data_IF_693653477860
#
_entry.id   IF_693653477860
#
_cell.length_a   1.000
_cell.length_b   1.000
_cell.length_c   1.000
_cell.angle_alpha   90.00
_cell.angle_beta   90.00
_cell.angle_gamma   90.00
#
_symmetry.space_group_name_H-M   'P 1'
#
loop_
_entity.id
_entity.type
_entity.pdbx_description
1 polymer ?
#
# COMPACT_ATOMS: atom_id res chain seq x y z
N UNK A 1 54.49 27.27 4.90
CA UNK A 1 56.23 26.61 4.91
C UNK A 1 56.11 26.27 6.10
N UNK A 2 57.03 25.44 6.14
CA UNK A 2 57.10 24.01 7.00
C UNK A 2 58.85 24.29 8.09
N UNK A 3 59.03 23.66 9.21
CA UNK A 3 59.77 22.42 8.91
C UNK A 3 59.23 20.90 10.05
N UNK A 4 59.72 20.03 10.13
CA UNK A 4 59.95 18.78 9.43
C UNK A 4 60.18 18.03 10.62
N UNK A 5 59.52 16.57 9.61
CA UNK A 5 59.95 15.11 10.49
C UNK A 5 61.17 14.34 11.32
N UNK A 6 61.29 13.64 12.69
CA UNK A 6 61.96 12.97 12.79
C UNK A 6 61.40 12.06 12.91
N UNK A 7 61.43 10.71 11.85
CA UNK A 7 61.71 9.03 12.21
C UNK A 7 62.15 8.74 13.01
N UNK A 8 62.66 7.92 13.82
CA UNK A 8 63.60 6.87 14.61
C UNK A 8 63.11 5.75 14.46
N UNK A 9 64.49 4.93 14.11
CA UNK A 9 64.51 3.32 12.92
C UNK A 9 65.02 2.77 14.63
N UNK A 10 64.74 1.57 14.52
CA UNK A 10 66.03 0.95 15.62
C UNK A 10 66.04 -0.85 15.51
N UNK A 11 67.03 -1.39 15.29
CA UNK A 11 66.96 -2.63 14.42
C UNK A 11 67.34 -3.58 15.18
N UNK A 12 66.78 -4.62 15.02
CA UNK A 12 67.01 -6.21 15.29
C UNK A 12 68.62 -6.92 15.56
N UNK A 13 68.86 -7.39 16.73
CA UNK A 13 68.95 -9.16 16.40
C UNK A 13 68.95 -9.87 17.76
N UNK A 14 69.15 -11.04 17.79
CA UNK A 14 69.23 -12.30 18.64
C UNK A 14 70.32 -12.51 19.44
N UNK A 15 70.48 -14.07 19.95
CA UNK A 15 69.60 -14.34 20.30
C UNK A 15 69.94 -15.65 22.33
N UNK A 16 68.94 -16.76 22.20
CA UNK A 16 69.31 -17.60 23.42
C UNK A 16 68.12 -18.40 22.96
N UNK A 17 68.90 -19.74 22.45
CA UNK A 17 68.80 -21.33 22.75
C UNK A 17 68.10 -21.50 23.85
N UNK A 18 67.11 -22.57 23.57
CA UNK A 18 67.57 -23.49 23.99
C UNK A 18 66.17 -24.86 23.93
N UNK A 19 66.93 -25.93 23.48
CA UNK A 19 66.37 -27.35 22.61
C UNK A 19 65.25 -28.04 24.09
N UNK A 20 64.15 -28.25 23.69
CA UNK A 20 63.56 -29.86 23.90
C UNK A 20 62.90 -30.52 22.44
N UNK A 21 63.43 -31.82 22.83
CA UNK A 21 62.27 -32.83 21.85
C UNK A 21 61.16 -33.06 22.64
N UNK A 22 59.62 -33.22 21.62
CA UNK A 22 59.27 -34.46 21.74
C UNK A 22 58.18 -34.68 20.86
N UNK A 23 58.30 -36.39 20.11
CA UNK A 23 57.39 -36.74 19.52
C UNK A 23 56.02 -36.27 18.79
N UNK A 24 55.98 -37.08 17.31
CA UNK A 24 54.81 -37.27 16.37
C UNK A 24 53.74 -37.61 16.66
N UNK A 25 52.57 -36.95 17.46
CA UNK A 25 51.31 -37.94 17.41
C UNK A 25 50.60 -37.48 16.24
N UNK A 26 50.44 -38.16 15.23
CA UNK A 26 49.32 -38.32 13.88
C UNK A 26 47.85 -38.27 14.81
N UNK A 27 47.33 -37.20 14.93
CA UNK A 27 46.47 -37.33 15.06
C UNK A 27 45.18 -37.05 13.58
N UNK A 28 43.65 -37.67 13.10
CA UNK A 28 44.06 -37.66 11.66
C UNK A 28 42.64 -36.77 12.11
N UNK A 29 42.84 -35.39 11.21
CA UNK A 29 42.65 -34.31 11.00
C UNK A 29 40.59 -34.89 10.52
N UNK A 30 40.38 -35.46 11.36
CA UNK A 30 38.51 -35.09 10.60
C UNK A 30 38.00 -34.02 10.37
N UNK A 31 38.18 -33.27 8.94
CA UNK A 31 37.54 -32.62 8.51
C UNK A 31 35.98 -32.46 8.63
N UNK A 32 35.51 -32.67 9.94
CA UNK A 32 33.66 -32.09 10.24
C UNK A 32 33.86 -30.88 9.81
N UNK A 33 33.09 -31.14 8.22
CA UNK A 33 32.87 -29.88 7.76
C UNK A 33 31.61 -29.74 8.24
N UNK A 34 31.42 -28.55 9.29
CA UNK A 34 30.42 -27.96 10.24
C UNK A 34 29.50 -27.62 8.64
N UNK A 35 28.62 -28.01 8.17
CA UNK A 35 27.19 -27.49 7.41
C UNK A 35 26.38 -26.67 8.45
N UNK A 36 26.73 -25.35 8.67
CA UNK A 36 25.44 -24.56 9.83
C UNK A 36 24.83 -24.67 9.59
N UNK A 37 23.50 -25.21 10.71
CA UNK A 37 22.26 -25.74 10.34
C UNK A 37 21.58 -24.13 10.16
N UNK A 38 20.70 -24.37 8.52
CA UNK A 38 20.06 -23.18 8.31
C UNK A 38 19.17 -23.00 8.81
N UNK A 39 19.27 -22.33 10.32
CA UNK A 39 17.51 -22.17 10.39
C UNK A 39 16.81 -21.42 9.91
N UNK A 40 15.34 -21.19 9.66
CA UNK A 40 14.35 -20.98 8.92
C UNK A 40 14.69 -18.75 9.13
N UNK A 41 15.13 -18.71 10.13
CA UNK A 41 15.42 -17.12 10.24
C UNK A 41 16.78 -16.79 9.34
N UNK A 42 17.89 -17.67 9.28
CA UNK A 42 19.48 -17.35 8.46
C UNK A 42 18.49 -17.29 7.15
N UNK A 43 17.27 -18.26 6.66
CA UNK A 43 17.47 -18.28 4.82
C UNK A 43 16.39 -16.94 4.68
N UNK A 44 15.63 -16.41 6.04
CA UNK A 44 14.62 -15.38 5.83
C UNK A 44 15.41 -14.47 5.39
N UNK A 45 16.54 -14.00 6.18
CA UNK A 45 17.68 -13.12 6.07
C UNK A 45 18.33 -12.65 5.40
N UNK A 46 18.47 -14.45 4.59
CA UNK A 46 19.38 -14.58 2.68
C UNK A 46 18.58 -14.34 1.88
N UNK A 47 17.31 -14.68 1.76
CA UNK A 47 16.50 -14.18 0.76
C UNK A 47 16.01 -12.58 0.59
N UNK A 48 15.88 -11.91 1.80
CA UNK A 48 15.82 -10.50 2.04
C UNK A 48 17.13 -9.87 1.45
N UNK A 49 18.60 -10.37 1.05
CA UNK A 49 19.31 -9.43 1.19
C UNK A 49 19.30 -9.36 -0.35
N UNK A 50 18.44 -10.49 -0.85
CA UNK A 50 18.66 -10.22 -2.34
C UNK A 50 17.39 -9.63 -2.84
N UNK A 51 17.65 -9.18 -4.24
CA UNK A 51 16.53 -8.94 -5.12
C UNK A 51 15.38 -10.21 -5.46
N UNK A 52 16.74 -11.04 -5.92
CA UNK A 52 15.78 -12.39 -6.19
C UNK A 52 15.07 -12.82 -5.41
N UNK A 53 15.28 -13.02 -4.32
CA UNK A 53 14.77 -13.38 -2.98
C UNK A 53 13.74 -12.61 -2.62
N UNK A 54 13.81 -11.52 -2.39
CA UNK A 54 12.52 -10.97 -2.49
C UNK A 54 11.54 -10.90 -2.95
N UNK A 55 11.69 -11.36 -4.47
CA UNK A 55 10.63 -11.30 -5.20
C UNK A 55 10.19 -12.85 -5.06
N UNK A 56 11.26 -13.38 -4.45
CA UNK A 56 10.66 -15.33 -4.23
C UNK A 56 9.66 -14.66 -3.06
N UNK A 57 9.74 -14.31 -2.16
CA UNK A 57 9.00 -13.79 -0.73
C UNK A 57 7.66 -12.96 -1.06
N UNK A 58 7.74 -12.41 -2.09
CA UNK A 58 7.07 -11.34 -2.77
C UNK A 58 6.04 -12.19 -3.56
N UNK A 59 6.13 -13.65 -4.11
CA UNK A 59 5.25 -14.34 -4.70
C UNK A 59 3.75 -14.49 -4.39
N UNK A 60 3.43 -14.59 -3.16
CA UNK A 60 2.05 -14.14 -2.53
C UNK A 60 1.53 -13.01 -2.86
N UNK A 61 2.40 -11.83 -3.39
CA UNK A 61 1.31 -10.59 -4.06
C UNK A 61 0.83 -11.15 -5.72
N UNK A 62 1.82 -11.53 -6.75
CA UNK A 62 1.59 -11.80 -7.45
C UNK A 62 -0.07 -13.29 -7.76
N UNK A 63 0.60 -14.23 -6.67
CA UNK A 63 -1.03 -15.06 -6.34
C UNK A 63 -2.10 -13.93 -6.67
N UNK A 64 -1.86 -13.24 -5.44
CA UNK A 64 -2.98 -12.39 -5.30
C UNK A 64 -3.87 -11.74 -6.24
N UNK A 65 -3.02 -11.02 -6.65
CA UNK A 65 -3.68 -10.00 -7.83
C UNK A 65 -3.99 -11.09 -9.10
N UNK A 66 -3.24 -12.33 -9.36
CA UNK A 66 -3.46 -13.27 -10.55
C UNK A 66 -5.19 -14.01 -9.99
N UNK A 67 -5.10 -14.32 -8.78
CA UNK A 67 -6.42 -15.13 -7.96
C UNK A 67 -7.75 -13.51 -8.56
N UNK A 68 -7.14 -12.66 -7.87
CA UNK A 68 -8.47 -11.69 -8.44
C UNK A 68 -8.82 -11.18 -9.54
N UNK A 69 -7.74 -11.27 -10.56
CA UNK A 69 -8.19 -10.82 -12.34
C UNK A 69 -8.95 -12.21 -11.97
N UNK A 70 -9.01 -13.54 -12.14
CA UNK A 70 -9.23 -14.72 -12.40
C UNK A 70 -10.74 -14.84 -11.84
N UNK A 71 -10.90 -14.33 -11.02
CA UNK A 71 -12.15 -13.83 -10.24
C UNK A 71 -13.18 -12.60 -11.14
N UNK A 72 -12.49 -11.55 -10.81
CA UNK A 72 -13.27 -10.48 -11.88
C UNK A 72 -13.24 -11.50 -13.46
N UNK A 73 -14.67 -11.77 -13.32
CA UNK A 73 -15.29 -12.75 -14.44
C UNK A 73 -15.53 -11.69 -15.51
N UNK A 74 -14.49 -11.39 -16.42
CA UNK A 74 -14.58 -10.28 -17.78
C UNK A 74 -15.69 -10.77 -18.30
N UNK A 75 -15.63 -12.08 -18.66
CA UNK A 75 -16.64 -12.61 -19.46
C UNK A 75 -18.00 -12.69 -19.03
N UNK A 76 -18.65 -12.78 -18.14
CA UNK A 76 -19.71 -12.14 -17.51
C UNK A 76 -19.90 -10.85 -17.58
N UNK A 77 -19.20 -9.37 -17.55
CA UNK A 77 -18.91 -8.41 -17.53
C UNK A 77 -19.31 -7.89 -18.50
N UNK A 78 -18.80 -8.32 -19.73
CA UNK A 78 -18.94 -8.20 -21.32
C UNK A 78 -20.33 -8.77 -21.65
N UNK A 79 -20.84 -9.97 -20.68
CA UNK A 79 -22.21 -10.16 -21.26
C UNK A 79 -23.41 -9.31 -20.68
N UNK A 80 -22.82 -8.82 -19.35
CA UNK A 80 -24.00 -7.65 -18.38
C UNK A 80 -23.94 -6.46 -19.29
N UNK A 81 -22.74 -5.84 -19.08
CA UNK A 81 -22.69 -4.03 -19.08
C UNK A 81 -22.64 -3.81 -20.97
N UNK A 82 -22.69 -4.34 -21.99
CA UNK A 82 -23.06 -3.85 -23.08
C UNK A 82 -24.59 -3.46 -23.31
N UNK A 83 -25.30 -4.49 -22.87
CA UNK A 83 -26.90 -4.34 -23.28
C UNK A 83 -27.44 -3.70 -22.32
N UNK A 84 -26.77 -2.88 -21.33
CA UNK A 84 -27.08 -1.88 -19.94
C UNK A 84 -27.23 -0.46 -21.16
N UNK A 85 -25.44 -0.57 -21.25
CA UNK A 85 -25.36 0.83 -21.98
C UNK A 85 -25.87 1.03 -23.03
N UNK A 86 -26.11 0.44 -23.99
CA UNK A 86 -27.05 0.20 -25.07
C UNK A 86 -28.47 0.64 -24.90
N UNK A 87 -29.25 0.38 -24.26
CA UNK A 87 -30.35 0.87 -23.40
C UNK A 87 -30.61 2.37 -22.94
N UNK A 88 -29.41 2.39 -22.82
CA UNK A 88 -29.14 3.94 -22.08
C UNK A 88 -29.54 4.02 -20.46
N UNK A 89 -30.26 3.08 -20.02
CA UNK A 89 -30.58 3.27 -18.52
C UNK A 89 -30.01 1.71 -17.72
N UNK A 90 -29.99 2.14 -16.20
CA UNK A 90 -29.31 1.96 -15.23
C UNK A 90 -30.68 0.92 -14.54
N UNK A 91 -30.66 -0.20 -14.37
CA UNK A 91 -32.05 -1.22 -14.08
C UNK A 91 -31.60 -0.68 -12.66
N UNK A 92 -32.85 0.17 -12.40
CA UNK A 92 -33.29 -0.12 -10.46
C UNK A 92 -34.60 -0.01 -10.18
N UNK A 93 -34.44 -0.92 -9.14
CA UNK A 93 -35.83 -1.19 -8.40
C UNK A 93 -37.22 0.00 -8.56
N UNK A 94 -36.56 1.23 -8.01
CA UNK A 94 -38.12 2.27 -8.08
C UNK A 94 -38.55 2.77 -9.71
N UNK A 95 -36.97 2.78 -10.45
CA UNK A 95 -37.15 3.56 -11.73
C UNK A 95 -35.96 3.59 -12.52
N UNK A 96 -35.79 3.21 -13.37
CA UNK A 96 -34.56 3.56 -14.51
C UNK A 96 -34.11 4.70 -14.59
N UNK A 97 -32.25 4.43 -14.10
CA UNK A 97 -31.70 5.82 -14.17
C UNK A 97 -31.01 5.73 -15.12
N UNK A 98 -31.09 7.61 -16.24
CA UNK A 98 -30.38 7.29 -16.88
C UNK A 98 -28.96 7.64 -17.31
N UNK A 99 -28.13 6.28 -17.94
CA UNK A 99 -26.89 6.81 -17.96
C UNK A 99 -26.33 7.85 -18.43
N UNK A 100 -25.30 8.36 -17.78
CA UNK A 100 -25.18 9.84 -18.30
C UNK A 100 -23.74 9.98 -19.03
N UNK A 101 -23.44 10.59 -20.12
CA UNK A 101 -22.81 10.51 -21.52
C UNK A 101 -22.30 12.01 -21.50
N UNK A 102 -21.11 11.76 -22.15
CA UNK A 102 -20.05 13.32 -22.66
C UNK A 102 -19.55 14.02 -21.32
N UNK A 103 -19.92 13.27 -19.95
CA UNK A 103 -19.33 13.57 -18.46
C UNK A 103 -17.94 14.69 -18.36
N UNK A 104 -16.96 14.30 -19.05
CA UNK A 104 -16.00 14.57 -19.41
C UNK A 104 -15.50 15.69 -20.42
N UNK A 105 -16.49 15.67 -21.80
CA UNK A 105 -16.27 16.28 -22.54
C UNK A 105 -15.35 15.71 -23.58
N UNK A 106 -14.46 14.63 -23.12
CA UNK A 106 -13.57 13.78 -24.48
C UNK A 106 -14.50 12.30 -24.89
N UNK A 107 -14.31 12.00 -25.37
CA UNK A 107 -14.80 10.58 -26.44
C UNK A 107 -13.97 9.60 -25.23
N UNK A 108 -12.39 9.32 -25.51
CA UNK A 108 -11.84 8.40 -24.76
C UNK A 108 -12.08 8.42 -23.62
N UNK A 109 -12.09 9.25 -22.86
CA UNK A 109 -12.39 8.85 -21.14
C UNK A 109 -14.03 8.66 -20.85
N UNK A 110 -14.67 9.37 -21.74
CA UNK A 110 -16.40 8.47 -21.93
C UNK A 110 -16.08 7.42 -22.06
N UNK A 111 -15.63 6.91 -22.80
CA UNK A 111 -15.71 5.39 -23.11
C UNK A 111 -14.96 4.62 -22.03
N UNK A 112 -13.98 5.02 -21.56
CA UNK A 112 -13.26 4.35 -20.43
C UNK A 112 -14.14 4.18 -18.88
N UNK A 113 -14.80 5.29 -18.78
CA UNK A 113 -15.30 5.79 -17.42
C UNK A 113 -16.65 4.90 -17.49
N UNK A 114 -17.51 5.28 -18.57
CA UNK A 114 -19.03 4.80 -18.76
C UNK A 114 -19.34 3.56 -18.51
N UNK A 115 -18.44 2.04 -18.72
CA UNK A 115 -18.96 1.33 -18.41
C UNK A 115 -18.38 0.90 -16.82
N UNK A 116 -17.22 1.53 -16.33
CA UNK A 116 -17.15 1.40 -15.07
C UNK A 116 -18.09 2.45 -14.33
N UNK A 117 -18.61 3.21 -14.56
CA UNK A 117 -19.66 3.50 -13.88
C UNK A 117 -21.04 3.57 -13.53
N UNK A 118 -21.07 2.71 -14.55
CA UNK A 118 -22.58 1.59 -14.70
C UNK A 118 -22.18 0.70 -13.71
N UNK A 119 -21.22 0.30 -13.60
CA UNK A 119 -20.33 -1.65 -12.65
C UNK A 119 -21.16 -0.64 -11.14
N UNK A 120 -20.37 -0.01 -10.86
CA UNK A 120 -20.84 0.90 -9.35
C UNK A 120 -21.62 1.34 -9.34
N UNK A 121 -22.88 1.33 -10.08
CA UNK A 121 -24.84 1.85 -9.61
C UNK A 121 -25.32 0.98 -8.86
N UNK A 122 -25.12 -0.33 -8.56
CA UNK A 122 -24.97 -1.20 -7.81
C UNK A 122 -25.19 -0.86 -6.21
N UNK A 123 -23.89 -0.61 -5.98
CA UNK A 123 -23.93 0.02 -4.31
C UNK A 123 -24.27 1.21 -4.57
N UNK A 124 -23.81 2.84 -5.61
CA UNK A 124 -23.94 3.62 -5.26
C UNK A 124 -25.36 4.79 -5.48
N UNK A 125 -26.24 3.87 -6.37
CA UNK A 125 -27.33 3.84 -6.24
C UNK A 125 -28.61 3.31 -5.30
N UNK A 126 -27.89 2.22 -4.33
CA UNK A 126 -28.30 1.52 -3.38
C UNK A 126 -29.63 0.22 -4.03
N UNK A 127 -29.29 -0.17 -5.37
CA UNK A 127 -29.73 -0.99 -6.06
C UNK A 127 -30.07 -2.58 -5.14
N UNK A 128 -28.59 -2.86 -4.75
CA UNK A 128 -28.14 -3.83 -3.78
C UNK A 128 -27.63 -3.39 -2.34
N UNK A 129 -28.16 -3.21 -1.47
CA UNK A 129 -28.14 -2.99 -0.18
C UNK A 129 -26.91 -3.36 0.56
N UNK A 130 -26.32 -4.91 0.81
CA UNK A 130 -25.17 -5.14 1.24
C UNK A 130 -23.82 -4.69 0.10
N UNK A 131 -23.67 -4.34 -1.53
CA UNK A 131 -22.82 -3.52 -1.85
C UNK A 131 -22.93 -2.05 -1.31
N UNK A 132 -23.98 -1.68 -0.70
CA UNK A 132 -23.87 -0.09 -0.40
C UNK A 132 -23.11 -0.27 0.41
N UNK A 133 -23.20 -1.17 1.83
CA UNK A 133 -22.57 -0.95 3.04
C UNK A 133 -21.08 -1.78 2.49
N UNK A 134 -20.55 -2.42 1.58
CA UNK A 134 -19.32 -2.87 0.95
C UNK A 134 -18.03 -1.63 0.49
N UNK A 135 -19.46 -1.03 -0.08
CA UNK A 135 -18.39 0.02 -1.30
C UNK A 135 -18.36 1.42 -0.29
N UNK A 136 -19.34 1.68 0.65
CA UNK A 136 -18.54 3.28 1.02
C UNK A 136 -17.60 3.30 2.00
N UNK A 137 -17.91 1.14 2.66
CA UNK A 137 -16.58 1.05 3.23
C UNK A 137 -15.28 1.41 2.83
N UNK A 138 -15.71 0.57 1.66
CA UNK A 138 -14.42 -0.14 0.43
C UNK A 138 -13.88 1.32 0.33
N UNK A 139 -14.62 1.98 -0.10
CA UNK A 139 -14.00 3.60 -1.33
C UNK A 139 -13.43 4.64 0.04
N UNK A 140 -14.09 4.69 1.74
CA UNK A 140 -13.27 5.18 2.32
C UNK A 140 -12.48 4.87 2.76
N UNK A 141 -11.87 3.74 3.01
CA UNK A 141 -10.87 2.85 3.61
C UNK A 141 -9.76 2.93 1.99
N UNK A 142 -9.77 3.20 0.93
CA UNK A 142 -9.08 3.74 -0.18
C UNK A 142 -8.23 5.13 0.72
N UNK A 143 -8.70 5.72 1.06
CA UNK A 143 -8.10 6.81 1.99
C UNK A 143 -6.82 6.66 2.57
N UNK A 144 -6.19 5.83 3.28
CA UNK A 144 -5.00 5.59 4.15
C UNK A 144 -4.52 5.09 3.12
N UNK A 145 -4.76 3.97 2.10
CA UNK A 145 -4.19 3.29 0.62
C UNK A 145 -3.45 4.65 0.14
N UNK A 146 -4.33 5.78 -0.45
CA UNK A 146 -4.11 6.64 -1.45
C UNK A 146 -2.90 7.27 -0.09
N UNK A 147 -2.74 7.46 1.08
CA UNK A 147 -1.67 8.17 1.73
C UNK A 147 -0.64 7.44 1.90
N UNK A 148 -0.44 6.46 2.23
CA UNK A 148 0.49 5.33 2.22
C UNK A 148 1.28 5.67 0.67
N UNK A 149 0.61 5.17 -0.49
CA UNK A 149 1.15 4.88 -1.77
C UNK A 149 1.89 6.36 -2.08
N UNK A 150 1.13 7.47 -2.07
CA UNK A 150 1.42 8.94 -2.39
C UNK A 150 2.95 9.55 -1.05
N UNK A 151 2.85 8.84 -0.07
CA UNK A 151 4.36 9.63 0.56
C UNK A 151 5.16 8.20 0.19
N UNK A 152 5.10 7.16 0.25
CA UNK A 152 6.23 6.22 -0.56
C UNK A 152 6.74 6.55 -1.89
N UNK A 153 5.82 7.00 -2.68
CA UNK A 153 6.20 7.88 -4.03
C UNK A 153 6.98 9.50 -3.67
N UNK A 154 6.94 10.12 -3.05
CA UNK A 154 7.58 11.24 -2.07
C UNK A 154 8.91 10.84 -2.09
N UNK A 155 8.99 9.32 -1.54
CA UNK A 155 10.30 9.06 -0.52
C UNK A 155 11.57 9.34 -1.47
N UNK A 156 12.55 9.90 -1.24
CA UNK A 156 14.18 10.13 -1.97
C UNK A 156 14.22 8.38 -2.88
N UNK A 157 14.50 7.68 -1.78
CA UNK A 157 15.04 6.25 -2.04
C UNK A 157 13.91 5.16 -3.37
N UNK A 158 13.03 5.97 -3.75
CA UNK A 158 11.71 5.48 -4.14
C UNK A 158 12.33 5.99 -5.88
N UNK A 159 13.22 7.07 -5.90
CA UNK A 159 12.64 7.73 -7.35
C UNK A 159 13.63 6.67 -8.49
N UNK A 160 12.43 6.71 -9.36
CA UNK A 160 12.72 5.92 -10.72
C UNK A 160 12.58 4.64 -10.36
N UNK A 161 12.27 4.13 -9.23
CA UNK A 161 11.28 2.99 -9.14
C UNK A 161 9.63 2.75 -9.49
N UNK A 162 9.00 1.48 -9.12
CA UNK A 162 7.69 1.93 -9.49
C UNK A 162 6.88 2.14 -8.51
N UNK A 163 7.35 2.30 -7.20
CA UNK A 163 7.07 3.26 -6.34
C UNK A 163 6.56 4.37 -6.43
N UNK A 164 7.64 5.39 -7.13
CA UNK A 164 7.60 6.94 -7.66
C UNK A 164 6.09 7.34 -8.26
N UNK A 165 5.80 5.81 -8.78
CA UNK A 165 5.07 6.83 -10.14
C UNK A 165 3.76 6.04 -9.09
N UNK A 166 3.01 6.39 -8.10
CA UNK A 166 2.41 6.00 -7.35
C UNK A 166 0.85 6.60 -7.52
N UNK A 167 0.90 7.90 -8.34
CA UNK A 167 -0.29 8.64 -8.60
C UNK A 167 -0.55 7.69 -10.24
N UNK A 168 0.22 7.45 -11.18
CA UNK A 168 -0.37 6.44 -12.29
C UNK A 168 -0.88 5.22 -11.54
N UNK A 169 -0.01 4.52 -10.60
CA UNK A 169 -0.91 3.04 -10.21
C UNK A 169 -1.93 3.31 -9.81
N UNK A 170 -2.30 4.46 -8.66
CA UNK A 170 -3.84 4.47 -7.92
C UNK A 170 -4.39 4.81 -9.36
N UNK A 171 -4.56 5.69 -10.10
CA UNK A 171 -5.11 5.95 -11.31
C UNK A 171 -5.51 4.54 -11.99
N UNK A 172 -3.80 3.97 -12.78
CA UNK A 172 -4.31 2.53 -13.34
C UNK A 172 -5.00 1.52 -12.66
N UNK A 173 -4.92 1.28 -11.42
CA UNK A 173 -5.93 0.96 -10.59
C UNK A 173 -7.19 1.12 -10.66
N UNK A 174 -7.79 1.97 -10.78
CA UNK A 174 -9.53 2.71 -11.01
C UNK A 174 -9.83 2.28 -11.99
N UNK A 175 -8.91 1.69 -13.30
CA UNK A 175 -9.26 0.95 -14.61
C UNK A 175 -9.51 -0.57 -14.15
N UNK A 176 -8.61 -1.04 -13.69
CA UNK A 176 -8.21 -2.82 -13.71
C UNK A 176 -8.70 -3.76 -12.33
N UNK A 177 -9.04 -2.45 -11.04
CA UNK A 177 -9.49 -2.86 -9.85
C UNK A 177 -7.88 -2.89 -9.11
N UNK A 178 -8.21 -2.69 -7.98
CA UNK A 178 -6.97 -2.51 -7.10
C UNK A 178 -6.47 -3.61 -6.44
N UNK A 179 -7.59 -4.75 -6.31
CA UNK A 179 -7.22 -5.93 -6.12
C UNK A 179 -6.41 -6.45 -6.84
N UNK A 180 -6.52 -6.54 -8.67
CA UNK A 180 -5.32 -6.89 -9.49
C UNK A 180 -3.73 -6.06 -9.49
N UNK A 181 -4.29 -4.76 -9.72
CA UNK A 181 -2.81 -4.07 -9.83
C UNK A 181 -2.11 -4.17 -8.62
N UNK A 182 -3.12 -3.66 -7.62
CA UNK A 182 -2.60 -3.16 -5.94
C UNK A 182 -1.63 -4.12 -5.62
N UNK A 183 -2.08 -5.41 -5.32
CA UNK A 183 -0.74 -6.36 -4.86
C UNK A 183 0.74 -6.17 -5.94
N UNK A 184 0.39 -6.09 -7.22
CA UNK A 184 1.72 -5.91 -8.50
C UNK A 184 2.60 -4.39 -7.87
N UNK A 185 2.35 -3.51 -7.95
CA UNK A 185 2.62 -2.64 -7.07
C UNK A 185 3.26 -2.82 -6.11
N UNK A 186 2.96 -3.19 -5.23
CA UNK A 186 3.42 -3.77 -4.08
C UNK A 186 4.37 -4.56 -4.00
N UNK A 187 4.24 -5.84 -4.76
CA UNK A 187 5.07 -6.43 -5.19
C UNK A 187 6.78 -5.82 -5.92
N UNK A 188 6.34 -5.03 -6.76
CA UNK A 188 7.42 -3.94 -6.88
C UNK A 188 8.22 -3.14 -6.67
N UNK A 189 7.27 -2.46 -5.77
CA UNK A 189 7.77 -1.89 -4.50
C UNK A 189 8.80 -2.87 -3.69
N UNK A 190 8.29 -3.78 -3.39
CA UNK A 190 8.95 -4.37 -2.24
C UNK A 190 10.52 -5.04 -2.91
N UNK A 191 10.01 -5.38 -4.17
CA UNK A 191 11.69 -6.18 -5.08
C UNK A 191 12.51 -4.51 -5.52
N UNK A 192 11.74 -4.08 -5.59
CA UNK A 192 13.38 -2.65 -6.33
C UNK A 192 13.18 -1.27 -5.33
N UNK A 193 12.15 -1.42 -4.53
CA UNK A 193 12.57 0.06 -3.65
C UNK A 193 14.05 -0.27 -2.64
N UNK A 194 14.21 0.68 -2.28
CA UNK A 194 15.45 0.39 -1.03
C UNK A 194 15.46 -0.38 -0.03
N UNK A 195 16.21 -0.85 0.46
CA UNK A 195 16.22 -2.32 1.22
C UNK A 195 16.26 -0.91 3.10
N UNK A 196 15.72 -1.99 3.54
CA UNK A 196 15.83 -0.99 5.17
C UNK A 196 17.39 -0.50 5.34
N UNK A 197 18.14 -1.74 4.97
CA UNK A 197 19.81 -1.57 5.63
C UNK A 197 20.01 0.11 5.00
N UNK A 198 18.98 0.19 3.84
CA UNK A 198 20.11 1.18 3.02
C UNK A 198 19.30 2.83 3.56
N UNK A 199 17.93 2.46 3.44
CA UNK A 199 17.26 3.55 4.33
C UNK A 199 17.58 4.29 5.62
N UNK A 200 18.01 2.95 6.28
CA UNK A 200 18.71 2.96 7.90
C UNK A 200 20.03 4.17 7.46
N UNK A 201 20.81 3.48 6.30
CA UNK A 201 22.41 4.18 6.25
C UNK A 201 21.98 6.00 5.93
N UNK A 202 20.91 5.76 5.20
CA UNK A 202 21.51 7.20 3.60
C UNK A 202 19.61 8.29 4.30
N UNK A 203 19.96 8.94 4.82
CA UNK A 203 18.92 9.97 5.06
C UNK A 203 18.22 10.49 3.78
N UNK A 204 18.90 10.77 2.69
CA UNK A 204 18.32 11.92 1.44
C UNK A 204 17.14 10.37 1.12
N UNK A 205 17.56 9.14 0.72
CA UNK A 205 16.92 7.91 0.20
C UNK A 205 15.69 7.65 1.67
N UNK A 206 16.06 8.16 3.00
CA UNK A 206 14.71 7.85 4.04
C UNK A 206 13.93 8.62 3.95
N UNK A 207 14.17 10.38 3.60
CA UNK A 207 13.67 11.33 3.83
C UNK A 207 12.03 11.51 2.96
N UNK A 208 11.21 11.88 3.16
CA UNK A 208 9.84 12.37 2.43
C UNK A 208 9.75 13.51 2.04
N UNK A 209 9.24 13.74 0.99
CA UNK A 209 9.37 15.73 0.37
C UNK A 209 8.58 16.38 1.04
N UNK A 210 8.80 17.10 2.11
CA UNK A 210 8.32 17.52 2.69
C UNK A 210 7.37 18.87 2.09
N UNK A 211 7.79 19.22 0.85
CA UNK A 211 7.05 20.52 0.38
C UNK A 211 5.34 19.50 -0.32
N UNK A 212 5.30 18.51 -0.75
CA UNK A 212 4.29 17.89 -0.59
C UNK A 212 3.45 17.85 0.11
N UNK A 213 3.66 17.40 1.04
CA UNK A 213 2.70 16.50 2.70
C UNK A 213 1.41 17.71 2.72
N UNK A 214 1.55 19.20 3.09
CA UNK A 214 0.49 20.04 3.56
C UNK A 214 -0.71 20.07 2.83
N UNK A 215 -0.54 19.72 1.47
CA UNK A 215 -1.86 19.84 0.47
C UNK A 215 -2.27 18.38 0.45
N UNK A 216 -1.76 17.08 0.93
CA UNK A 216 -2.35 16.03 0.71
C UNK A 216 -3.97 15.98 1.26
N UNK A 217 -3.76 16.50 2.99
CA UNK A 217 -5.08 16.23 3.57
C UNK A 217 -6.32 16.96 2.79
N UNK A 218 -6.13 18.33 2.53
CA UNK A 218 -6.92 19.16 2.00
C UNK A 218 -7.35 18.85 0.50
N UNK A 219 -6.76 17.92 0.10
CA UNK A 219 -7.00 17.48 -1.48
C UNK A 219 -7.72 16.04 -1.22
N UNK A 220 -7.44 15.20 -0.35
CA UNK A 220 -8.19 14.02 0.01
C UNK A 220 -9.09 14.12 0.68
N UNK A 221 -9.56 15.41 1.40
CA UNK A 221 -11.03 15.64 2.50
C UNK A 221 -12.02 15.83 0.59
N UNK A 222 -11.50 17.05 -0.08
CA UNK A 222 -12.23 17.40 -0.93
C UNK A 222 -12.54 16.70 -2.25
N UNK A 223 -11.44 15.86 -2.84
CA UNK A 223 -11.20 15.13 -3.75
C UNK A 223 -11.26 13.68 -3.76
N UNK A 224 -11.43 12.80 -2.52
CA UNK A 224 -11.28 11.75 -2.26
C UNK A 224 -12.70 11.51 -1.16
N UNK A 225 -13.12 12.26 -0.38
CA UNK A 225 -13.71 11.51 0.84
C UNK A 225 -15.21 12.82 0.43
N UNK A 226 -15.25 13.70 0.02
CA UNK A 226 -16.04 14.69 -0.73
C UNK A 226 -17.05 13.92 -1.74
N UNK A 227 -15.88 13.41 -2.47
CA UNK A 227 -16.95 12.80 -3.57
C UNK A 227 -17.29 11.38 -3.55
N UNK A 228 -16.76 10.56 -2.25
CA UNK A 228 -17.32 9.55 -2.04
C UNK A 228 -18.64 9.84 -1.39
N UNK A 229 -18.69 10.68 -0.22
CA UNK A 229 -19.94 11.33 0.36
C UNK A 229 -21.11 11.96 -0.65
N UNK A 230 -20.77 12.43 -1.63
CA UNK A 230 -21.99 12.73 -2.72
C UNK A 230 -22.49 11.38 -3.77
N UNK A 231 -21.36 10.81 -3.64
CA UNK A 231 -21.76 9.20 -4.76
C UNK A 231 -22.52 8.66 -4.06
N UNK A 232 -22.69 8.48 -2.55
CA UNK A 232 -23.63 8.09 -1.41
C UNK A 232 -24.84 8.57 -1.27
N UNK A 233 -24.87 9.52 -0.86
CA UNK A 233 -25.71 10.67 -0.29
C UNK A 233 -25.81 11.16 -0.90
N UNK A 234 -25.72 11.57 -2.22
CA UNK A 234 -26.43 12.70 -3.09
C UNK A 234 -27.85 12.29 -3.08
N UNK A 235 -28.63 13.48 -2.90
CA UNK A 235 -30.11 13.54 -3.16
C UNK A 235 -31.10 12.58 -4.23
N UNK A 236 -30.40 12.90 -5.29
CA UNK A 236 -31.17 12.19 -6.51
C UNK A 236 -30.09 10.94 -6.99
N UNK A 237 -30.64 9.91 -7.72
CA UNK A 237 -29.70 8.94 -8.42
C UNK A 237 -28.27 9.57 -9.64
N UNK A 238 -29.07 10.14 -10.49
CA UNK A 238 -28.43 11.39 -11.51
C UNK A 238 -27.00 12.08 -10.69
N UNK A 239 -27.17 12.76 -9.90
CA UNK A 239 -26.08 13.08 -8.92
C UNK A 239 -25.23 11.75 -8.12
N UNK A 240 -26.03 11.50 -7.45
CA UNK A 240 -24.86 10.29 -7.42
C UNK A 240 -23.81 9.61 -8.26
N UNK A 241 -24.51 9.27 -9.73
CA UNK A 241 -23.93 8.87 -10.97
C UNK A 241 -22.76 9.44 -11.06
N UNK A 242 -23.16 10.76 -11.25
CA UNK A 242 -22.39 11.71 -11.60
C UNK A 242 -21.24 12.11 -11.05
N UNK A 243 -21.09 11.84 -9.34
CA UNK A 243 -20.24 11.89 -8.64
C UNK A 243 -19.70 10.96 -8.65
N UNK A 244 -19.98 9.07 -9.10
CA UNK A 244 -19.38 8.39 -9.60
C UNK A 244 -18.61 8.67 -10.47
N UNK A 245 -18.66 9.33 -12.03
CA UNK A 245 -18.31 9.72 -12.90
C UNK A 245 -16.59 10.34 -12.28
N UNK A 246 -17.10 11.19 -11.43
CA UNK A 246 -15.97 12.48 -11.04
C UNK A 246 -15.04 11.47 -10.26
N UNK A 247 -15.15 10.37 -9.20
CA UNK A 247 -14.66 9.95 -8.71
C UNK A 247 -13.46 9.23 -9.19
N UNK A 248 -13.73 8.64 -10.01
CA UNK A 248 -12.75 7.13 -10.77
C UNK A 248 -11.65 8.06 -11.59
N UNK A 249 -11.64 8.84 -12.19
CA UNK A 249 -10.24 9.90 -11.72
C UNK A 249 -9.50 10.42 -10.98
N UNK A 250 -9.81 10.21 -9.60
CA UNK A 250 -9.86 10.91 -8.50
C UNK A 250 -8.30 11.33 -7.91
N UNK A 251 -7.56 9.60 -7.72
CA UNK A 251 -6.07 9.87 -7.49
C UNK A 251 -5.19 10.41 -8.66
N UNK A 252 -5.36 10.41 -10.19
CA UNK A 252 -4.62 11.23 -10.54
C UNK A 252 -4.76 12.36 -10.13
N UNK A 253 -6.23 13.15 -9.97
CA UNK A 253 -6.41 14.57 -10.12
C UNK A 253 -5.41 14.87 -8.39
N UNK A 254 -5.87 14.32 -7.74
CA UNK A 254 -4.98 14.56 -6.24
C UNK A 254 -3.57 14.26 -6.71
N UNK A 255 -2.61 13.54 -7.41
CA UNK A 255 -1.49 13.51 -7.16
C UNK A 255 -1.21 14.36 -8.20
N UNK A 256 -1.94 15.18 -9.40
CA UNK A 256 -1.56 16.22 -10.52
C UNK A 256 -1.55 17.48 -9.73
N UNK A 257 -2.72 17.67 -8.69
CA UNK A 257 -2.78 19.17 -8.09
C UNK A 257 -2.02 19.12 -7.05
N UNK A 258 -1.69 18.10 -6.35
CA UNK A 258 -0.32 18.35 -5.50
C UNK A 258 0.82 18.26 -5.97
N UNK A 259 1.44 17.94 -6.96
CA UNK A 259 2.66 18.01 -7.55
C UNK A 259 2.53 19.61 -8.30
N UNK A 260 1.13 20.32 -8.65
CA UNK A 260 1.68 21.70 -9.06
C UNK A 260 1.57 22.31 -7.99
N UNK A 261 0.80 22.21 -6.67
CA UNK A 261 0.49 22.98 -5.48
C UNK A 261 2.13 23.00 -4.89
N UNK A 262 3.20 21.95 -4.92
CA UNK A 262 4.27 22.06 -4.08
C UNK A 262 5.09 22.34 -4.95
N UNK A 263 4.90 22.88 -6.52
CA UNK A 263 6.04 23.44 -7.21
C UNK A 263 5.63 25.19 -6.89
N UNK A 264 4.27 25.50 -7.34
CA UNK A 264 3.87 26.92 -7.10
C UNK A 264 3.76 27.43 -5.27
N UNK A 265 2.95 26.71 -4.58
CA UNK A 265 3.17 27.19 -3.55
C UNK A 265 4.58 27.48 -2.83
N UNK A 266 5.20 28.17 -1.97
CA UNK A 266 6.42 27.97 -1.08
C UNK A 266 5.73 27.44 0.06
N UNK A 267 6.27 26.25 0.75
CA UNK A 267 5.88 25.29 1.69
C UNK A 267 6.56 25.39 3.28
N UNK A 268 7.24 26.82 3.11
CA UNK A 268 7.41 27.24 4.31
C UNK A 268 6.90 27.30 5.72
N UNK A 269 5.38 27.67 5.41
CA UNK A 269 4.77 27.94 6.76
C UNK A 269 4.40 26.57 7.31
N UNK A 270 4.78 25.17 6.46
CA UNK A 270 4.17 24.37 7.03
C UNK A 270 5.80 23.41 7.68
N UNK A 271 6.89 24.08 7.80
CA UNK A 271 7.82 23.87 7.85
C UNK A 271 7.97 23.51 10.21
N UNK A 272 7.95 22.59 10.06
CA UNK A 272 8.18 22.32 11.72
C UNK A 272 6.34 21.88 12.68
N UNK A 273 5.15 22.38 11.92
CA UNK A 273 4.25 22.31 12.16
C UNK A 273 3.58 21.19 12.10
N UNK A 274 3.77 20.37 13.18
CA UNK A 274 3.12 19.21 13.39
C UNK A 274 1.62 19.13 12.28
N UNK A 275 1.05 19.77 12.33
CA UNK A 275 -0.43 20.13 11.78
C UNK A 275 -0.37 19.32 10.19
N UNK A 276 1.27 19.72 9.65
CA UNK A 276 1.24 19.15 8.19
C UNK A 276 2.38 18.27 8.29
N UNK A 277 2.31 17.42 9.15
CA UNK A 277 2.79 16.31 8.95
C UNK A 277 2.39 14.89 8.52
N UNK A 278 3.21 13.99 8.02
CA UNK A 278 2.69 12.62 8.04
C UNK A 278 1.93 12.12 9.20
N UNK A 279 2.13 12.75 10.34
CA UNK A 279 1.52 12.10 11.41
C UNK A 279 -0.22 12.35 11.49
N UNK A 280 -0.15 13.43 11.19
CA UNK A 280 -1.68 14.34 11.32
C UNK A 280 -2.12 13.85 10.11
N UNK A 281 -1.48 14.12 9.06
CA UNK A 281 -2.85 13.00 7.44
C UNK A 281 -2.98 11.96 8.26
N UNK A 282 -2.04 10.85 8.37
CA UNK A 282 -1.84 9.65 8.97
C UNK A 282 -3.66 10.14 9.82
N UNK A 283 -3.65 10.55 10.83
CA UNK A 283 -4.38 10.10 11.92
C UNK A 283 -5.56 10.93 11.84
N UNK A 284 -5.79 11.68 10.97
CA UNK A 284 -6.77 12.64 10.66
C UNK A 284 -7.65 11.06 9.15
N UNK A 285 -6.93 10.61 8.40
CA UNK A 285 -7.77 9.66 7.21
C UNK A 285 -7.83 8.54 8.19
N UNK A 286 -7.09 7.73 8.78
CA UNK A 286 -7.35 6.68 10.05
C UNK A 286 -9.04 6.81 10.63
N UNK A 287 -8.71 8.45 11.36
CA UNK A 287 -9.82 8.75 11.89
C UNK A 287 -11.16 8.67 10.91
N UNK A 288 -11.21 8.93 10.31
CA UNK A 288 -12.55 8.68 8.88
C UNK A 288 -12.74 7.01 8.65
N UNK A 289 -11.51 6.20 8.42
CA UNK A 289 -11.55 5.20 8.34
C UNK A 289 -12.21 4.34 9.58
N UNK A 290 -11.62 4.38 10.30
CA UNK A 290 -12.13 3.94 11.97
C UNK A 290 -13.43 4.51 12.06
N UNK A 291 -13.90 5.43 11.67
CA UNK A 291 -15.16 6.00 11.81
C UNK A 291 -16.13 5.09 11.29
N UNK A 292 -15.47 4.72 9.78
CA UNK A 292 -16.83 4.37 8.45
C UNK A 292 -16.52 2.59 9.00
N UNK A 293 -15.63 2.15 9.80
CA UNK A 293 -15.50 0.59 10.03
C UNK A 293 -16.62 0.63 11.71
N UNK A 294 -16.58 1.85 12.33
CA UNK A 294 -17.32 1.05 13.39
C UNK A 294 -18.78 2.18 12.84
N UNK A 295 -19.17 2.34 12.01
CA UNK A 295 -20.49 2.89 11.36
C UNK A 295 -21.10 1.46 10.71
N UNK A 296 -20.31 0.92 9.78
CA UNK A 296 -20.65 -0.46 9.49
C UNK A 296 -21.27 -1.39 10.37
N UNK A 297 -20.29 -1.92 11.24
CA UNK A 297 -20.41 -2.63 12.55
C UNK A 297 -21.90 -2.27 13.41
N UNK A 298 -22.08 -0.92 13.56
CA UNK A 298 -23.00 -0.44 14.85
C UNK A 298 -24.49 -0.68 13.90
N UNK A 299 -24.36 -0.18 12.69
CA UNK A 299 -25.54 0.30 11.67
C UNK A 299 -26.22 -0.68 10.75
N UNK A 300 -24.72 -1.45 9.70
CA UNK A 300 -25.40 -2.58 9.34
C UNK A 300 -26.43 -3.73 9.52
N UNK A 301 -27.25 -3.85 8.94
CA UNK A 301 -28.33 -5.48 9.72
C UNK A 301 -27.53 -6.17 8.99
N UNK A 302 -26.22 -6.53 7.98
CA UNK A 302 -25.86 -7.35 7.41
C UNK A 302 -24.74 -7.79 8.41
N UNK A 303 -24.34 -9.39 8.13
CA UNK A 303 -22.94 -9.66 9.06
C UNK A 303 -21.84 -8.93 8.37
N UNK A 304 -20.46 -8.67 8.92
CA UNK A 304 -19.25 -8.52 8.16
C UNK A 304 -18.77 -9.62 7.18
N UNK A 305 -19.27 -10.96 7.28
CA UNK A 305 -18.72 -12.01 6.18
C UNK A 305 -20.09 -11.76 4.94
N UNK A 306 -21.20 -11.41 4.96
CA UNK A 306 -22.17 -11.20 3.85
C UNK A 306 -21.53 -9.76 3.20
N UNK A 307 -21.18 -8.77 4.24
CA UNK A 307 -20.80 -7.28 3.50
C UNK A 307 -19.52 -7.94 2.45
N UNK A 308 -18.48 -8.74 3.43
CA UNK A 308 -17.27 -8.49 2.98
C UNK A 308 -16.37 -9.42 1.64
N UNK A 309 -17.17 -10.83 2.09
CA UNK A 309 -16.55 -12.29 1.89
C UNK A 309 -17.61 -12.31 0.29
N UNK A 310 -17.24 -12.77 -0.71
CA UNK A 310 -18.19 -12.62 -1.53
C UNK A 310 -18.79 -14.67 -1.60
N UNK A 311 -19.90 -14.59 -2.09
CA UNK A 311 -20.92 -16.20 -1.66
C UNK A 311 -20.19 -17.11 -2.82
N UNK A 312 -19.58 -16.22 -3.90
CA UNK A 312 -19.11 -17.02 -5.29
C UNK A 312 -19.96 -18.02 -5.99
N UNK A 313 -21.26 -17.76 -5.90
CA UNK A 313 -22.62 -17.75 -6.61
C UNK A 313 -21.85 -17.87 -8.33
N UNK A 314 -23.12 -19.00 -8.79
CA UNK A 314 -23.48 -18.59 -10.40
C UNK A 314 -24.19 -17.86 -11.21
N UNK A 315 -24.55 -16.85 -10.00
CA UNK A 315 -25.69 -16.24 -10.25
C UNK A 315 -25.24 -14.91 -11.08
N UNK A 316 -26.24 -14.86 -12.26
CA UNK A 316 -25.76 -13.38 -13.53
C UNK A 316 -26.58 -12.17 -13.52
N UNK A 317 -27.23 -12.03 -11.90
CA UNK A 317 -28.07 -10.72 -11.53
C UNK A 317 -26.65 -9.48 -11.77
N UNK A 318 -26.87 -8.37 -12.20
CA UNK A 318 -25.95 -7.43 -12.41
C UNK A 318 -25.79 -6.99 -11.09
N UNK A 319 -27.13 -6.80 -10.33
CA UNK A 319 -26.02 -6.10 -8.86
C UNK A 319 -25.07 -7.54 -8.25
N UNK A 320 -25.54 -8.63 -8.27
CA UNK A 320 -25.02 -9.62 -7.49
C UNK A 320 -23.48 -9.88 -7.66
N UNK A 321 -23.46 -10.03 -9.11
CA UNK A 321 -22.14 -9.70 -10.12
C UNK A 321 -21.67 -8.14 -9.63
N UNK A 322 -21.89 -7.41 -9.79
CA UNK A 322 -21.24 -5.94 -9.11
C UNK A 322 -20.11 -5.96 -7.79
N UNK A 323 -21.32 -6.98 -6.74
CA UNK A 323 -21.15 -6.81 -6.07
C UNK A 323 -19.50 -7.77 -5.21
N UNK A 324 -19.88 -8.88 -5.73
CA UNK A 324 -18.61 -10.39 -5.75
C UNK A 324 -17.63 -9.81 -6.28
N UNK A 325 -18.00 -9.12 -7.46
CA UNK A 325 -16.28 -8.42 -8.18
C UNK A 325 -15.29 -7.41 -6.98
N UNK A 326 -16.28 -6.66 -6.73
CA UNK A 326 -15.52 -5.78 -5.64
C UNK A 326 -15.03 -5.94 -4.04
N UNK A 327 -16.23 -7.20 -3.62
CA UNK A 327 -15.34 -8.02 -2.70
C UNK A 327 -14.20 -8.55 -3.01
N UNK A 328 -14.25 -9.49 -4.13
CA UNK A 328 -13.02 -9.61 -4.17
C UNK A 328 -11.51 -8.46 -4.33
N UNK A 329 -12.41 -7.42 -5.19
CA UNK A 329 -11.40 -6.33 -5.50
C UNK A 329 -10.78 -5.89 -4.05
N UNK A 330 -11.81 -5.73 -2.89
CA UNK A 330 -11.35 -5.06 -1.16
C UNK A 330 -10.73 -6.25 -1.08
N UNK A 331 -11.04 -7.32 -0.77
CA UNK A 331 -9.99 -8.26 -0.06
C UNK A 331 -8.89 -8.49 -0.84
N UNK A 332 -8.58 -8.97 -2.00
CA UNK A 332 -6.82 -8.47 -2.93
C UNK A 332 -6.43 -7.54 -2.41
N UNK A 333 -6.81 -6.58 -2.24
CA UNK A 333 -6.00 -5.01 -2.08
C UNK A 333 -6.00 -4.84 -0.94
N UNK A 334 -6.35 -4.83 0.40
CA UNK A 334 -6.46 -4.96 1.33
C UNK A 334 -5.33 -6.00 1.68
N UNK A 335 -5.56 -7.25 1.72
CA UNK A 335 -4.33 -8.65 1.86
C UNK A 335 -3.15 -8.40 0.84
N UNK A 336 -3.41 -7.78 -0.54
CA UNK A 336 -2.21 -7.46 -0.54
C UNK A 336 -0.81 -6.41 -0.04
N UNK A 337 -1.75 -5.19 0.31
CA UNK A 337 -1.23 -4.33 0.36
C UNK A 337 -0.56 -4.62 2.58
N UNK A 338 -1.51 -5.30 2.83
CA UNK A 338 -0.84 -6.28 4.33
C UNK A 338 0.26 -7.15 4.24
N UNK A 339 0.06 -8.20 3.45
CA UNK A 339 1.46 -8.82 2.78
C UNK A 339 2.64 -8.12 2.40
N UNK A 340 1.94 -6.85 1.58
CA UNK A 340 3.36 -5.95 1.61
C UNK A 340 4.26 -5.44 2.59
N UNK A 341 3.35 -4.93 3.74
CA UNK A 341 3.64 -4.16 4.86
C UNK A 341 4.72 -4.97 5.99
N UNK A 342 3.68 -6.20 5.70
CA UNK A 342 4.71 -6.94 6.70
C UNK A 342 5.80 -7.77 6.11
N UNK A 343 6.11 -7.70 4.84
CA UNK A 343 7.09 -7.33 4.01
C UNK A 343 8.10 -6.98 4.36
N UNK A 344 7.65 -5.13 4.44
CA UNK A 344 8.76 -4.44 4.48
C UNK A 344 9.13 -3.90 6.24
N UNK A 345 8.08 -4.64 7.20
CA UNK A 345 8.46 -4.72 8.29
C UNK A 345 9.46 -5.68 8.88
N UNK A 346 9.11 -6.96 7.40
CA UNK A 346 10.06 -7.67 8.02
C UNK A 346 11.87 -7.58 7.63
N UNK A 347 11.75 -7.04 6.95
CA UNK A 347 12.84 -6.21 6.29
C UNK A 347 14.03 -4.89 7.46
N UNK A 348 13.22 -4.56 8.29
CA UNK A 348 13.71 -3.51 9.07
C UNK A 348 14.42 -4.67 10.12
N UNK A 349 13.83 -5.97 10.78
CA UNK A 349 14.61 -6.59 11.45
C UNK A 349 15.14 -7.60 10.80
N UNK A 350 15.58 -7.97 9.75
CA UNK A 350 16.31 -9.08 8.80
C UNK A 350 17.81 -7.12 8.55
N UNK A 351 17.68 -6.21 8.60
CA UNK A 351 18.54 -5.02 8.64
C UNK A 351 19.05 -4.56 9.76
N UNK A 352 18.65 -5.35 10.80
CA UNK A 352 18.71 -5.63 12.38
C UNK A 352 18.51 -4.22 13.14
N UNK A 353 17.31 -3.51 12.53
CA UNK A 353 16.83 -2.23 12.84
C UNK A 353 16.02 -2.73 13.89
N UNK A 354 15.49 -3.61 14.05
CA UNK A 354 14.53 -4.21 14.95
C UNK A 354 14.76 -5.80 15.57
N UNK A 355 14.14 -5.95 16.84
CA UNK A 355 14.47 -7.51 17.79
C UNK A 355 13.60 -7.93 17.70
N UNK A 356 13.47 -9.51 17.18
CA UNK A 356 12.34 -10.26 16.58
C UNK A 356 11.34 -10.00 17.69
N UNK A 357 10.90 -10.14 18.85
CA UNK A 357 10.07 -9.43 20.07
C UNK A 357 9.11 -8.56 19.41
N UNK A 358 10.07 -6.90 18.67
CA UNK A 358 9.50 -5.72 18.41
C UNK A 358 9.01 -5.93 17.23
N UNK A 359 9.12 -7.20 16.23
CA UNK A 359 8.30 -7.01 14.82
C UNK A 359 7.25 -8.05 15.16
N UNK A 360 7.55 -9.16 16.11
CA UNK A 360 6.30 -9.57 16.74
C UNK A 360 4.96 -8.81 17.05
N UNK A 361 5.12 -7.98 18.43
CA UNK A 361 4.69 -7.25 18.84
C UNK A 361 3.80 -6.13 17.89
N UNK A 362 5.18 -5.55 16.64
CA UNK A 362 4.52 -4.77 15.64
C UNK A 362 3.26 -5.35 14.42
N UNK A 363 3.10 -6.44 14.67
CA UNK A 363 2.12 -7.62 13.33
C UNK A 363 1.23 -7.48 14.89
N UNK A 364 1.23 -7.71 16.17
CA UNK A 364 0.02 -7.75 17.00
C UNK A 364 -0.73 -6.35 17.16
N UNK A 365 -0.29 -5.70 16.92
CA UNK A 365 -0.16 -3.89 17.03
C UNK A 365 -1.15 -3.89 15.86
N UNK A 366 -0.64 -3.96 14.43
CA UNK A 366 -1.28 -4.13 13.28
C UNK A 366 -2.66 -4.97 13.31
N UNK A 367 -2.81 -6.39 13.71
CA UNK A 367 -3.42 -6.90 13.66
C UNK A 367 -4.82 -6.61 14.74
N UNK A 368 -4.40 -5.83 15.64
CA UNK A 368 -5.11 -5.02 16.62
C UNK A 368 -5.76 -4.00 16.34
N UNK A 369 -4.96 -3.00 15.44
CA UNK A 369 -5.70 -1.87 14.44
C UNK A 369 -6.47 -2.54 13.77
N UNK A 370 -6.74 -3.53 13.13
CA UNK A 370 -7.46 -3.85 12.24
C UNK A 370 -8.62 -3.94 12.60
N UNK A 371 -8.57 -4.82 13.44
CA UNK A 371 -9.57 -5.39 14.18
C UNK A 371 -10.87 -4.08 14.98
N UNK A 372 -10.30 -3.16 15.41
CA UNK A 372 -10.49 -2.26 16.05
C UNK A 372 -11.22 -0.96 14.89
N UNK A 373 -10.28 -0.40 14.00
CA UNK A 373 -10.42 0.12 12.92
C UNK A 373 -10.78 -0.18 11.23
N UNK A 374 -10.78 -1.53 10.90
CA UNK A 374 -10.40 -2.18 9.78
C UNK A 374 -9.01 -2.47 8.78
N UNK A 375 -9.60 -3.09 7.47
CA UNK A 375 -8.10 -2.68 7.17
C UNK A 375 -7.47 -1.51 6.80
N UNK A 376 -8.40 -0.31 6.34
CA UNK A 376 -7.66 0.49 5.76
C UNK A 376 -6.76 1.24 7.49
N UNK A 377 -7.10 1.05 8.35
CA UNK A 377 -6.53 1.85 9.74
C UNK A 377 -4.77 0.45 10.04
N UNK A 378 -5.50 -0.69 9.37
CA UNK A 378 -4.18 -2.19 9.82
C UNK A 378 -3.16 -1.05 8.75
N UNK A 379 -3.50 -0.75 7.30
CA UNK A 379 -2.46 -0.77 6.60
C UNK A 379 -1.66 0.71 6.83
N UNK A 380 -2.00 1.70 7.51
CA UNK A 380 -1.86 3.05 8.07
C UNK A 380 -0.87 2.96 9.06
N UNK A 381 -0.89 2.15 10.03
CA UNK A 381 -0.49 1.41 11.09
C UNK A 381 0.50 0.99 11.00
N UNK A 382 0.28 -0.23 10.07
CA UNK A 382 1.47 -1.28 9.45
C UNK A 382 2.75 -0.23 9.39
N UNK A 383 2.22 0.99 8.21
CA UNK A 383 3.31 1.84 7.79
C UNK A 383 3.82 2.93 8.54
N UNK A 384 2.74 3.61 9.81
CA UNK A 384 3.15 4.48 10.40
C UNK A 384 4.45 3.14 11.63
N UNK A 385 3.92 2.73 11.83
CA UNK A 385 4.88 1.54 12.82
C UNK A 385 6.44 1.30 12.31
N UNK A 386 6.55 1.34 10.94
CA UNK A 386 8.01 1.12 10.13
C UNK A 386 8.35 2.33 9.97
N UNK A 387 7.54 3.40 9.84
CA UNK A 387 8.43 4.88 9.85
C UNK A 387 9.17 5.18 11.47
N UNK A 388 8.58 4.75 12.56
CA UNK A 388 9.12 5.05 13.62
C UNK A 388 10.07 4.17 13.74
N UNK A 389 10.02 3.35 13.57
CA UNK A 389 11.45 2.64 13.52
C UNK A 389 12.50 2.96 12.84
N UNK A 390 12.29 2.92 11.31
CA UNK A 390 13.24 3.67 10.75
C UNK A 390 13.76 5.09 11.01
N UNK A 391 13.33 5.95 12.07
CA UNK A 391 13.48 7.20 12.45
C UNK A 391 14.10 6.75 13.59
N UNK A 392 13.88 5.88 14.28
CA UNK A 392 14.44 5.68 15.85
C UNK A 392 16.08 4.87 15.55
N UNK A 393 16.02 4.06 14.55
CA UNK A 393 17.47 3.75 14.31
C UNK A 393 18.78 4.61 13.91
N UNK A 394 17.94 5.50 12.41
CA UNK A 394 18.77 6.34 12.22
C UNK A 394 18.95 7.75 13.33
N UNK A 395 18.79 7.79 14.62
CA UNK A 395 18.89 8.88 15.60
C UNK A 395 19.80 7.70 16.54
N UNK A 396 20.06 6.68 16.53
CA UNK A 396 20.88 5.45 17.34
C UNK A 396 22.24 5.69 16.76
N UNK A 397 22.36 6.14 15.46
CA UNK A 397 23.88 5.79 14.20
C UNK A 397 24.48 7.13 14.49
N UNK A 398 23.55 8.39 14.91
CA UNK A 398 24.33 9.58 14.74
C UNK A 398 24.85 9.83 16.25
N UNK A 399 24.75 9.17 17.36
CA UNK A 399 24.97 9.67 18.50
C UNK A 399 26.33 7.92 18.76
#
# INVERSE_FOLDING_TARGET
MPPRARKTVTLITPPAHDHNHDHPHHHPASHSTYIPSLTILNMLTLLLSSRPGRAVLAAPLLYLSYYCNAKFNRETLMEIIPPILDKGVIPHPTHPVPILDGVFGWKIADDVFRPISVMFSPSTMGIDEIAWWQMVFFLTDLGPVYVVWLLEGMRGGNKWTAAYLATTWNFICQIFGIGVLGPVYCWLHFVFSPRAEVLVRDEGKRGLKGEYIPFLLPLLLVMHYGWVYLMFFGESMEERHYWTWMWQPAPLWIGVVNAILAKIIPTGWAKGNRLFSAGALSLVVGGISMGMWWYVILKSEFSLWEIFVPAGGKEKEFAVVAREILQYDLLCSFGGLLVWLFGLMTDLWAAGAVKLGELLGGFVIVAVAGVLGGPGVAVLDAWWWREKRLQRFAKEKKN
#
